data_IF_063751932309
#
_entry.id   IF_063751932309
#
_cell.length_a   1.000
_cell.length_b   1.000
_cell.length_c   1.000
_cell.angle_alpha   90.00
_cell.angle_beta   90.00
_cell.angle_gamma   90.00
#
_symmetry.space_group_name_H-M   'P 1'
#
loop_
_entity.id
_entity.type
_entity.pdbx_description
1 polymer ?
#
# COMPACT_ATOMS: atom_id res chain seq x y z
N UNK A 1 12.91 -13.39 -8.01
CA UNK A 1 12.65 -13.84 -6.64
C UNK A 1 11.32 -12.97 -6.21
N UNK A 2 9.61 -13.35 -5.78
CA UNK A 2 8.89 -12.20 -5.20
C UNK A 2 8.87 -12.70 -3.90
N UNK A 3 8.25 -11.45 -3.15
CA UNK A 3 8.07 -11.11 -1.80
C UNK A 3 6.67 -11.05 -1.64
N UNK A 4 6.09 -11.68 -0.04
CA UNK A 4 4.35 -11.62 0.04
C UNK A 4 4.78 -10.36 1.40
N UNK A 5 4.03 -8.86 1.58
CA UNK A 5 4.28 -7.86 2.52
C UNK A 5 2.80 -7.71 2.79
N UNK A 6 2.39 -8.10 4.13
CA UNK A 6 1.24 -7.84 5.10
C UNK A 6 1.07 -7.24 5.36
N UNK A 7 0.25 -6.00 5.24
CA UNK A 7 0.32 -4.92 6.37
C UNK A 7 -1.18 -5.05 7.85
N UNK A 8 -0.63 -5.62 8.47
CA UNK A 8 -1.70 -5.52 9.39
C UNK A 8 -2.29 -4.25 9.99
N UNK A 9 -3.50 -3.97 9.79
CA UNK A 9 -3.93 -2.48 9.72
C UNK A 9 -4.04 -1.50 8.70
N UNK A 10 -3.65 -2.00 7.02
CA UNK A 10 -3.44 -1.71 6.09
C UNK A 10 -4.63 -0.33 5.85
N UNK A 11 -5.72 0.09 6.50
CA UNK A 11 -6.42 1.14 6.58
C UNK A 11 -6.14 2.07 7.53
N UNK A 12 -5.14 1.93 8.52
CA UNK A 12 -4.91 3.09 9.35
C UNK A 12 -4.14 3.96 8.96
N UNK A 13 -3.58 4.80 9.74
CA UNK A 13 -3.17 5.85 9.80
C UNK A 13 -1.53 6.08 9.04
N UNK A 14 -0.47 5.64 9.94
CA UNK A 14 0.22 4.73 9.49
C UNK A 14 0.75 4.54 8.35
N UNK A 15 -0.32 3.14 7.81
CA UNK A 15 0.04 2.60 6.86
C UNK A 15 0.02 3.46 5.48
N UNK A 16 -0.92 4.62 5.59
CA UNK A 16 -1.33 5.77 4.55
C UNK A 16 -0.10 6.40 4.77
N UNK A 17 0.53 7.55 5.87
CA UNK A 17 1.07 8.39 5.32
C UNK A 17 2.70 7.90 6.00
N UNK A 18 2.67 6.87 6.01
CA UNK A 18 4.59 6.85 5.81
C UNK A 18 4.50 4.83 4.93
N UNK A 19 4.09 4.05 5.01
CA UNK A 19 4.58 2.87 4.69
C UNK A 19 4.07 2.70 3.30
N UNK A 20 2.85 3.49 2.48
CA UNK A 20 2.53 3.57 1.17
C UNK A 20 3.74 4.50 0.37
N UNK A 21 3.53 5.85 1.41
CA UNK A 21 4.66 6.42 0.49
C UNK A 21 6.38 5.62 0.23
N UNK A 22 6.48 4.91 1.25
CA UNK A 22 7.81 4.93 1.26
C UNK A 22 7.91 3.39 0.30
N UNK A 23 6.99 2.55 0.13
CA UNK A 23 6.77 1.85 -0.93
C UNK A 23 6.63 1.99 -2.76
N UNK A 24 6.01 3.32 -2.36
CA UNK A 24 6.00 3.87 -3.79
C UNK A 24 7.16 4.17 -4.08
N UNK A 25 8.16 4.81 -3.43
CA UNK A 25 9.71 4.96 -3.49
C UNK A 25 10.51 4.26 -3.85
N UNK A 26 10.00 2.81 -2.89
CA UNK A 26 11.54 2.09 -3.17
C UNK A 26 10.62 1.23 -4.38
N UNK A 27 9.61 1.51 -5.28
CA UNK A 27 9.17 1.06 -6.59
C UNK A 27 10.20 1.40 -7.59
N UNK A 28 10.00 3.66 -8.00
CA UNK A 28 10.74 4.43 -7.98
C UNK A 28 12.17 3.56 -8.33
N UNK A 29 12.49 3.17 -7.44
CA UNK A 29 13.88 2.94 -7.19
C UNK A 29 14.64 1.57 -7.91
N UNK A 30 13.79 0.91 -7.90
CA UNK A 30 13.50 -0.24 -8.65
C UNK A 30 14.23 -1.44 -7.51
N UNK A 31 14.04 -0.59 -6.40
CA UNK A 31 13.99 -1.68 -4.97
C UNK A 31 13.15 -2.59 -4.60
N UNK A 32 12.15 -2.85 -5.24
CA UNK A 32 11.19 -3.37 -5.17
C UNK A 32 11.29 -4.79 -6.15
N UNK A 33 11.36 -5.97 -5.72
CA UNK A 33 11.06 -7.14 -6.52
C UNK A 33 9.91 -7.23 -7.67
N UNK A 34 10.33 -7.46 -8.73
CA UNK A 34 9.27 -7.13 -9.85
C UNK A 34 7.93 -8.18 -9.70
N UNK A 35 7.81 -9.37 -8.95
CA UNK A 35 6.93 -10.29 -8.60
C UNK A 35 6.88 -9.86 -7.42
N UNK A 36 6.57 -8.97 -6.70
CA UNK A 36 6.16 -8.23 -5.11
C UNK A 36 4.56 -7.97 -5.08
N UNK A 37 4.11 -8.50 -4.34
CA UNK A 37 2.68 -8.46 -3.87
C UNK A 37 2.57 -7.32 -2.55
N UNK A 38 1.83 -6.19 -2.17
CA UNK A 38 1.53 -5.62 -0.86
C UNK A 38 0.13 -5.85 -0.65
N UNK A 39 0.00 -6.75 0.62
CA UNK A 39 -1.67 -7.00 1.07
C UNK A 39 -1.88 -6.10 2.13
N UNK A 40 -3.14 -5.65 1.83
CA UNK A 40 -3.44 -4.89 3.35
C UNK A 40 -4.65 -5.75 4.02
N UNK A 41 -4.84 -6.10 5.29
CA UNK A 41 -6.09 -6.37 6.27
C UNK A 41 -5.87 -6.00 7.68
N UNK A 42 -7.45 -5.22 7.19
CA UNK A 42 -7.75 -4.51 7.95
C UNK A 42 -9.19 -5.52 8.60
N UNK A 43 -9.90 -4.60 9.73
CA UNK A 43 -11.26 -4.92 10.38
C UNK A 43 -12.30 -4.04 9.04
N UNK A 44 -12.20 -3.56 8.53
CA UNK A 44 -13.24 -2.72 7.67
C UNK A 44 -13.55 -3.88 6.60
N UNK A 45 -14.64 -3.99 6.47
CA UNK A 45 -15.36 -4.53 5.09
C UNK A 45 -15.46 -3.55 3.46
N UNK A 46 -13.81 -3.79 2.97
CA UNK A 46 -13.51 -3.11 1.87
C UNK A 46 -13.00 -4.48 0.63
N UNK A 47 -13.82 -4.18 -0.39
CA UNK A 47 -13.15 -5.11 -1.60
C UNK A 47 -12.31 -4.49 -2.10
N UNK A 48 -11.26 -5.11 -2.69
CA UNK A 48 -10.10 -4.42 -3.61
C UNK A 48 -9.70 -3.63 -4.14
N UNK A 49 -10.98 -3.50 -4.51
CA UNK A 49 -11.37 -2.01 -5.89
C UNK A 49 -11.56 -0.94 -5.15
N UNK A 50 -12.68 -0.94 -3.63
CA UNK A 50 -12.73 0.05 -2.56
C UNK A 50 -11.74 0.65 -2.29
N UNK A 51 -10.61 -0.60 -1.78
CA UNK A 51 -9.17 -0.10 -1.08
C UNK A 51 -8.49 0.14 -1.90
N UNK A 52 -8.15 -0.12 -3.48
CA UNK A 52 -7.31 1.01 -4.24
C UNK A 52 -8.05 1.78 -4.40
N UNK A 53 -8.79 2.42 -4.73
CA UNK A 53 -9.77 3.55 -4.57
C UNK A 53 -9.67 4.18 -3.48
N UNK A 54 -9.82 4.19 -2.16
CA UNK A 54 -9.37 4.80 -1.01
C UNK A 54 -7.53 4.55 -1.31
N UNK A 55 -6.92 4.25 -1.37
CA UNK A 55 -5.41 4.10 -1.16
C UNK A 55 -4.97 5.45 -2.45
N UNK A 56 -5.65 5.40 -3.61
CA UNK A 56 -5.92 6.11 -4.79
C UNK A 56 -6.01 7.75 -4.28
N UNK A 57 -7.26 7.89 -3.71
CA UNK A 57 -7.55 9.46 -3.29
C UNK A 57 -6.60 9.55 -2.56
N UNK A 58 -6.15 9.10 -1.43
CA UNK A 58 -5.06 9.36 -0.59
C UNK A 58 -3.91 10.24 -0.61
N UNK A 59 -3.43 9.64 -2.24
CA UNK A 59 -2.04 9.67 -2.96
C UNK A 59 -2.41 11.17 -3.65
N UNK A 60 -3.50 11.38 -3.44
CA UNK A 60 -3.74 12.54 -4.56
C UNK A 60 -3.13 13.83 -3.20
N UNK A 61 -3.45 13.72 -2.27
CA UNK A 61 -3.12 14.51 -0.96
C UNK A 61 -1.49 14.53 -0.74
N UNK A 62 -0.63 13.97 -1.05
CA UNK A 62 0.53 13.75 -0.98
C UNK A 62 1.58 14.14 -2.01
N UNK A 63 1.78 15.58 -1.47
CA UNK A 63 2.64 16.46 -2.71
C UNK A 63 4.10 15.57 -2.45
#
# INVERSE_FOLDING_TARGET
>A
MSFDLVLFGGTGDLAWRKLMPALFQAFRHGSLPAGGRIIGVARDDLSDDAYRAVIKARFDDVE
#
